data_IF_357681684622
#
_entry.id   IF_357681684622
#
_cell.length_a   1.000
_cell.length_b   1.000
_cell.length_c   1.000
_cell.angle_alpha   90.00
_cell.angle_beta   90.00
_cell.angle_gamma   90.00
#
_symmetry.space_group_name_H-M   'P 1'
#
loop_
_entity.id
_entity.type
_entity.pdbx_description
1 polymer ?
#
# COMPACT_ATOMS: atom_id res chain seq x y z
N UNK A 1 -14.89 12.35 4.37
CA UNK A 1 -15.34 11.80 5.83
C UNK A 1 -13.88 11.14 5.99
N UNK A 2 -13.60 10.95 7.29
CA UNK A 2 -12.39 10.17 8.39
C UNK A 2 -13.68 9.09 8.74
N UNK A 3 -13.30 7.71 8.52
CA UNK A 3 -13.80 6.51 9.51
C UNK A 3 -13.02 5.91 9.96
N UNK A 4 -12.70 5.02 11.14
CA UNK A 4 -11.99 4.27 11.83
C UNK A 4 -12.69 3.36 11.93
N UNK A 5 -12.03 1.67 11.27
CA UNK A 5 -13.01 0.79 11.88
C UNK A 5 -12.83 -0.34 12.84
N UNK A 6 -10.70 -0.45 12.52
CA UNK A 6 -10.46 -1.60 13.29
C UNK A 6 -9.62 -1.01 14.34
N UNK A 7 -8.44 -1.87 14.94
CA UNK A 7 -7.93 -1.16 15.95
C UNK A 7 -8.05 -0.89 17.15
N UNK A 8 -7.63 -0.11 18.49
CA UNK A 8 -8.01 0.02 19.91
C UNK A 8 -9.35 -0.06 20.45
N UNK A 9 -9.78 0.99 18.91
CA UNK A 9 -10.86 1.55 19.16
C UNK A 9 -12.22 0.31 18.49
N UNK A 10 -12.08 -0.31 17.76
CA UNK A 10 -13.15 -1.29 16.64
C UNK A 10 -13.01 -2.63 17.05
N UNK A 11 -12.56 -2.86 18.49
CA UNK A 11 -12.55 -4.47 18.29
C UNK A 11 -11.84 -5.57 18.54
N UNK A 12 -11.71 -6.29 19.44
CA UNK A 12 -10.48 -7.63 19.51
C UNK A 12 -11.26 -8.21 18.47
N UNK A 13 -10.25 -9.33 17.55
CA UNK A 13 -10.60 -10.80 16.98
C UNK A 13 -11.33 -11.72 18.38
N UNK A 14 -11.36 -13.23 17.96
CA UNK A 14 -12.04 -14.17 18.49
C UNK A 14 -11.17 -14.48 19.63
N UNK A 15 -10.21 -14.33 19.72
CA UNK A 15 -9.19 -14.51 20.43
C UNK A 15 -8.52 -13.23 21.62
N UNK A 16 -9.13 -12.57 21.37
CA UNK A 16 -9.03 -10.94 22.14
C UNK A 16 -7.78 -10.40 21.70
N UNK A 17 -7.32 -10.66 20.44
CA UNK A 17 -6.11 -9.63 20.35
C UNK A 17 -6.89 -8.68 19.11
N UNK A 18 -5.60 -7.48 19.62
CA UNK A 18 -5.53 -6.17 19.02
C UNK A 18 -5.46 -6.33 17.17
N UNK A 19 -6.52 -6.18 16.02
CA UNK A 19 -6.24 -5.48 14.82
C UNK A 19 -6.31 -4.93 13.71
N UNK A 20 -5.11 -4.41 13.02
CA UNK A 20 -4.65 -3.49 12.54
C UNK A 20 -5.87 -2.31 12.21
N UNK A 21 -5.38 -1.18 12.68
CA UNK A 21 -6.44 0.12 12.25
C UNK A 21 -6.88 0.00 10.81
N UNK A 22 -8.04 -0.11 10.52
CA UNK A 22 -8.58 0.59 9.01
C UNK A 22 -9.13 1.88 9.25
N UNK A 23 -8.49 2.39 8.22
CA UNK A 23 -9.26 4.06 8.34
C UNK A 23 -9.23 4.39 6.83
N UNK A 24 -10.44 4.90 6.63
CA UNK A 24 -11.45 5.31 5.49
C UNK A 24 -11.38 6.39 5.36
N UNK A 25 -10.76 7.14 4.08
CA UNK A 25 -10.97 8.30 4.16
C UNK A 25 -11.31 8.76 2.68
N UNK A 26 -12.41 9.48 2.75
CA UNK A 26 -13.03 10.42 1.57
C UNK A 26 -12.59 11.61 1.60
N UNK A 27 -12.25 12.36 0.16
CA UNK A 27 -11.97 13.35 0.27
C UNK A 27 -12.88 14.38 -0.19
N UNK A 28 -12.64 15.67 0.14
CA UNK A 28 -14.24 16.83 -0.37
C UNK A 28 -13.40 16.88 -1.68
N UNK A 29 -14.59 17.21 -2.67
CA UNK A 29 -14.47 17.71 -3.83
C UNK A 29 -15.85 18.48 -4.17
N UNK A 30 -15.15 19.90 -4.60
CA UNK A 30 -16.61 21.05 -4.98
C UNK A 30 -16.20 21.10 -7.06
N UNK A 31 -17.18 21.52 -7.46
CA UNK A 31 -17.33 21.86 -8.90
C UNK A 31 -16.51 23.50 -8.77
N UNK A 32 -15.54 23.00 -10.17
CA UNK A 32 -14.90 24.09 -10.80
C UNK A 32 -13.61 24.29 -9.88
N UNK A 33 -13.48 22.55 -8.87
CA UNK A 33 -11.84 22.67 -8.44
C UNK A 33 -10.75 21.18 -8.93
N UNK A 34 -9.93 21.16 -9.93
CA UNK A 34 -9.42 20.27 -10.44
C UNK A 34 -8.49 19.25 -9.18
N UNK A 35 -8.49 18.30 -9.47
CA UNK A 35 -8.62 16.99 -8.06
C UNK A 35 -7.31 16.14 -8.18
N UNK A 36 -6.78 16.24 -9.12
CA UNK A 36 -5.57 15.67 -10.06
C UNK A 36 -5.37 14.03 -9.73
N UNK A 37 -6.90 13.79 -10.43
CA UNK A 37 -7.01 11.90 -9.62
C UNK A 37 -6.30 11.09 -8.97
N UNK A 38 -5.37 10.21 -9.47
CA UNK A 38 -4.57 9.20 -8.16
C UNK A 38 -4.29 9.84 -7.81
N UNK A 39 -3.28 10.95 -8.15
CA UNK A 39 -1.95 11.65 -7.37
C UNK A 39 -2.50 12.98 -6.41
N UNK A 40 -3.80 13.40 -6.51
CA UNK A 40 -4.36 14.22 -5.38
C UNK A 40 -4.83 13.08 -3.89
N UNK A 41 -5.49 11.97 -4.57
CA UNK A 41 -5.68 10.67 -3.74
C UNK A 41 -4.72 10.73 -2.73
N UNK A 42 -3.90 10.30 -3.48
CA UNK A 42 -2.01 9.70 -2.60
C UNK A 42 -1.96 10.65 -1.91
N UNK A 43 -1.42 11.92 -2.08
CA UNK A 43 -1.22 13.07 -1.56
C UNK A 43 -1.84 13.60 -0.56
N UNK A 44 -3.42 13.03 -0.55
CA UNK A 44 -4.05 13.57 0.51
C UNK A 44 -4.05 12.09 1.95
N UNK A 45 -3.40 10.81 1.27
CA UNK A 45 -3.28 9.85 2.20
C UNK A 45 -2.70 10.27 3.00
N UNK A 46 -1.30 10.76 2.38
CA UNK A 46 0.13 10.84 3.21
C UNK A 46 -0.17 11.77 4.36
N UNK A 47 -1.18 12.82 3.68
CA UNK A 47 -1.77 13.86 4.54
C UNK A 47 -2.14 13.77 6.24
N UNK A 48 -2.76 12.68 5.40
CA UNK A 48 -4.24 12.05 6.50
C UNK A 48 -3.40 11.16 7.68
N UNK A 49 -2.14 10.44 6.98
CA UNK A 49 -1.48 9.62 7.69
C UNK A 49 -0.66 10.11 8.78
N UNK A 50 0.09 10.99 8.55
CA UNK A 50 1.13 12.18 8.99
C UNK A 50 0.54 12.42 10.60
N UNK A 51 -0.83 12.96 10.39
CA UNK A 51 -1.82 13.51 11.56
C UNK A 51 -2.15 12.00 12.77
N UNK A 52 -2.59 10.85 11.90
CA UNK A 52 -2.89 9.55 12.34
C UNK A 52 -2.22 8.67 13.29
N UNK A 53 -1.14 8.26 12.00
CA UNK A 53 -0.31 7.38 12.76
C UNK A 53 1.25 7.67 12.54
N UNK A 54 1.55 8.93 11.58
CA UNK A 54 2.85 8.97 11.23
C UNK A 54 4.00 8.03 11.06
N UNK A 55 3.17 7.31 10.49
CA UNK A 55 4.13 5.99 9.97
C UNK A 55 5.75 6.27 8.99
N UNK A 56 7.06 5.71 9.30
CA UNK A 56 8.00 6.80 8.86
C UNK A 56 7.80 6.03 7.17
N UNK A 57 7.37 4.30 7.19
CA UNK A 57 7.44 4.28 5.81
C UNK A 57 5.98 4.12 5.38
N UNK A 58 5.54 4.17 3.94
CA UNK A 58 4.56 3.80 2.88
C UNK A 58 4.61 2.53 2.22
N UNK A 59 3.56 2.19 2.21
CA UNK A 59 3.07 0.59 0.95
C UNK A 59 2.12 1.37 0.16
N UNK A 60 2.23 1.45 -0.97
CA UNK A 60 1.47 1.69 -1.93
C UNK A 60 1.01 0.37 -2.70
N UNK A 61 -0.41 0.12 -3.01
CA UNK A 61 -1.46 -1.32 -3.25
C UNK A 61 -2.57 -0.37 -4.43
N UNK A 62 -2.69 -0.90 -5.74
CA UNK A 62 -3.87 -0.59 -6.54
C UNK A 62 -4.78 -1.95 -5.81
N UNK A 63 -5.52 -1.97 -6.21
CA UNK A 63 -7.32 -2.42 -6.23
C UNK A 63 -7.44 -3.89 -6.27
N UNK A 64 -6.74 -4.04 -7.86
CA UNK A 64 -6.45 -5.64 -8.15
C UNK A 64 -5.19 -6.40 -7.46
N UNK A 65 -4.50 -5.62 -6.98
CA UNK A 65 -3.17 -6.24 -6.46
C UNK A 65 -3.44 -6.70 -5.07
N UNK A 66 -2.84 -8.38 -4.79
CA UNK A 66 -2.59 -8.62 -3.19
C UNK A 66 -1.65 -8.91 -2.91
N UNK A 67 -1.09 -8.93 -1.65
CA UNK A 67 0.32 -9.46 -0.79
C UNK A 67 0.35 -10.80 -0.71
N UNK A 68 0.63 -11.53 -1.62
CA UNK A 68 0.48 -12.94 -1.59
C UNK A 68 1.82 -13.58 -0.78
N UNK A 69 2.59 -12.48 0.01
CA UNK A 69 3.38 -13.43 0.56
C UNK A 69 3.64 -11.99 1.86
N UNK A 70 3.45 -13.39 3.51
CA UNK A 70 2.64 -12.20 4.38
C UNK A 70 4.31 -11.33 4.85
N UNK A 71 5.77 -12.33 4.33
CA UNK A 71 6.65 -12.10 4.67
C UNK A 71 7.44 -11.01 3.64
N UNK A 72 6.41 -10.37 2.39
CA UNK A 72 6.98 -8.98 1.89
C UNK A 72 6.96 -7.94 3.01
N UNK A 73 7.11 -7.46 3.61
CA UNK A 73 6.58 -6.17 3.91
C UNK A 73 7.88 -6.73 5.33
N UNK A 74 8.57 -7.28 5.91
CA UNK A 74 9.58 -7.81 6.51
C UNK A 74 10.76 -8.07 5.65
N UNK A 75 10.58 -8.52 4.25
CA UNK A 75 12.00 -8.22 3.25
C UNK A 75 12.20 -7.02 3.02
N UNK A 76 11.36 -6.34 2.98
CA UNK A 76 11.40 -4.54 2.39
C UNK A 76 12.10 -4.23 3.52
N UNK A 77 11.85 -4.53 4.77
CA UNK A 77 12.23 -3.82 6.05
C UNK A 77 14.14 -4.21 6.10
N UNK A 78 14.14 -5.47 5.56
CA UNK A 78 15.79 -5.70 5.45
C UNK A 78 16.64 -4.56 4.57
N UNK A 79 15.90 -4.10 3.72
CA UNK A 79 16.68 -3.21 2.90
C UNK A 79 16.78 -1.64 3.63
N UNK A 80 15.44 -1.42 3.88
CA UNK A 80 15.37 -0.05 4.72
C UNK A 80 15.90 0.27 5.75
N UNK A 81 16.29 -1.18 6.72
CA UNK A 81 16.25 -0.80 8.29
C UNK A 81 18.31 -1.12 8.03
N UNK A 82 19.22 -1.39 6.56
CA UNK A 82 20.35 -1.72 6.97
C UNK A 82 21.41 -0.31 7.47
N UNK A 83 22.00 -0.58 8.24
CA UNK A 83 22.46 0.55 8.83
C UNK A 83 23.62 1.32 7.81
N UNK A 84 24.08 0.60 6.66
CA UNK A 84 25.36 1.15 5.87
C UNK A 84 24.42 1.67 4.43
N UNK A 85 23.13 0.67 4.03
CA UNK A 85 22.54 0.68 2.50
C UNK A 85 21.26 1.71 2.96
N UNK A 86 20.48 1.34 4.10
CA UNK A 86 19.26 2.03 4.55
C UNK A 86 19.31 3.37 4.00
N UNK A 87 20.09 4.70 4.29
CA UNK A 87 19.96 5.66 4.25
C UNK A 87 20.26 6.11 3.17
N UNK A 88 20.58 5.03 1.84
CA UNK A 88 20.52 5.86 0.37
C UNK A 88 19.23 4.95 -0.13
N UNK A 89 18.35 4.21 0.51
CA UNK A 89 17.38 3.35 -0.12
C UNK A 89 16.27 4.60 -0.08
N UNK A 90 15.18 4.71 -1.06
CA UNK A 90 14.23 5.53 -1.11
C UNK A 90 12.84 4.63 -0.97
N UNK A 91 13.17 3.95 -1.79
CA UNK A 91 11.70 2.42 -2.05
C UNK A 91 12.35 1.46 -2.37
N UNK A 92 11.88 0.14 -2.17
CA UNK A 92 11.93 -1.23 -2.50
C UNK A 92 10.70 -1.49 -3.29
N UNK A 93 11.20 -1.44 -4.39
CA UNK A 93 10.21 -1.94 -5.93
C UNK A 93 9.87 -3.68 -5.76
N UNK A 94 8.78 -4.05 -5.59
CA UNK A 94 8.50 -5.64 -5.85
C UNK A 94 8.06 -5.85 -7.36
N UNK A 95 8.23 -6.40 -8.02
CA UNK A 95 8.33 -7.22 -9.53
C UNK A 95 6.21 -7.45 -8.88
N UNK A 96 5.69 -7.22 -10.06
CA UNK A 96 4.10 -7.36 -9.91
C UNK A 96 4.33 -8.35 -11.02
N UNK A 97 3.07 -9.39 -10.68
CA UNK A 97 3.26 -10.46 -11.49
C UNK A 97 1.54 -10.97 -11.40
N UNK A 98 0.91 -11.03 -12.44
CA UNK A 98 -0.63 -11.44 -12.93
C UNK A 98 -0.95 -12.89 -13.11
N UNK A 99 -2.09 -13.03 -12.20
CA UNK A 99 -2.28 -14.58 -12.52
C UNK A 99 -3.81 -14.59 -13.77
N UNK A 100 -3.44 -15.79 -13.98
CA UNK A 100 -5.01 -16.11 -14.64
C UNK A 100 -4.42 -16.30 -16.22
N UNK A 101 -3.07 -16.51 -16.51
CA UNK A 101 -2.35 -15.85 -17.75
C UNK A 101 -2.93 -17.42 -18.57
N UNK A 102 -3.55 -16.98 -20.10
CA UNK A 102 -3.07 -18.87 -20.50
C UNK A 102 -2.21 -19.13 -20.78
N UNK A 103 -1.41 -20.46 -21.09
CA UNK A 103 -0.91 -21.22 -20.80
C UNK A 103 0.38 -20.69 -22.61
N UNK A 104 -0.28 -20.20 -23.48
CA UNK A 104 0.40 -19.79 -24.78
C UNK A 104 0.39 -18.29 -24.55
N UNK A 105 -0.04 -17.17 -23.88
CA UNK A 105 -0.02 -15.93 -23.30
C UNK A 105 0.48 -15.36 -24.31
N UNK A 106 -0.72 -15.27 -24.85
CA UNK A 106 -0.60 -14.65 -26.62
C UNK A 106 -0.77 -13.27 -26.37
N UNK A 107 -1.11 -12.59 -25.60
CA UNK A 107 -1.32 -11.01 -25.42
C UNK A 107 0.29 -10.57 -24.48
N UNK A 108 0.89 -11.57 -24.32
CA UNK A 108 2.26 -11.12 -23.42
C UNK A 108 2.14 -10.76 -22.30
N UNK A 109 0.97 -10.92 -21.50
CA UNK A 109 0.86 -10.72 -19.98
C UNK A 109 1.11 -10.66 -18.65
N UNK A 110 2.32 -11.51 -19.00
CA UNK A 110 3.24 -11.96 -17.86
C UNK A 110 4.25 -10.25 -18.02
N UNK A 111 4.49 -9.96 -18.63
CA UNK A 111 5.73 -9.07 -18.68
C UNK A 111 7.26 -9.40 -18.26
N UNK A 112 7.34 -10.60 -18.30
CA UNK A 112 8.64 -11.16 -18.06
C UNK A 112 10.11 -10.12 -18.18
N UNK A 113 9.71 -9.88 -19.93
CA UNK A 113 11.01 -9.25 -20.05
C UNK A 113 11.47 -8.05 -19.18
N UNK A 114 10.25 -7.25 -19.03
CA UNK A 114 10.12 -5.60 -18.31
C UNK A 114 10.47 -5.95 -16.70
N UNK A 115 10.20 -7.32 -16.11
CA UNK A 115 10.06 -7.41 -14.52
C UNK A 115 11.13 -8.33 -14.08
N UNK A 116 12.28 -9.01 -15.06
CA UNK A 116 13.14 -10.31 -14.81
C UNK A 116 13.91 -9.64 -15.81
#
# INVERSE_FOLDING_TARGET
>A
MIQVFLGHSGGLDSDGNELPRLVYVSREKRPGFQHHKKAGAMNSLVRVSAVLTNGPYMLNLDCDHYINNSKALREAMCFLMDPNLGKGVCYVQFPQRFDGIDKNDRYANRNTVFFD
#
